data_IF_189901087681
#
_entry.id   IF_189901087681
#
_cell.length_a   1.000
_cell.length_b   1.000
_cell.length_c   1.000
_cell.angle_alpha   90.00
_cell.angle_beta   90.00
_cell.angle_gamma   90.00
#
_symmetry.space_group_name_H-M   'P 1'
#
loop_
_entity.id
_entity.type
_entity.pdbx_description
1 polymer ?
#
# COMPACT_ATOMS: atom_id res chain seq x y z
N UNK A 1 -0.59 40.01 -2.59
CA UNK A 1 -1.01 39.09 -1.84
C UNK A 1 -2.37 39.62 -0.95
N UNK A 2 -3.29 39.17 -1.03
CA UNK A 2 -4.72 40.10 -0.74
C UNK A 2 -5.03 39.91 1.19
N UNK A 3 -5.97 40.67 1.26
CA UNK A 3 -6.48 40.95 3.18
C UNK A 3 -7.10 39.47 3.41
N UNK A 4 -7.84 38.80 2.69
CA UNK A 4 -8.70 37.15 3.13
C UNK A 4 -7.78 36.58 3.12
N UNK A 5 -6.05 36.03 2.28
CA UNK A 5 -4.93 35.32 1.92
C UNK A 5 -4.38 35.24 3.42
N UNK A 6 -4.31 36.91 3.88
CA UNK A 6 -3.27 37.03 5.21
C UNK A 6 -4.53 36.67 6.40
N UNK A 7 -5.73 36.53 6.30
CA UNK A 7 -6.59 36.26 7.81
C UNK A 7 -6.58 34.61 7.85
N UNK A 8 -6.82 33.90 6.46
CA UNK A 8 -6.86 32.88 6.51
C UNK A 8 -5.53 32.02 7.23
N UNK A 9 -4.45 32.69 6.76
CA UNK A 9 -3.13 32.35 7.30
C UNK A 9 -3.02 32.34 9.02
N UNK A 10 -3.45 33.44 9.58
CA UNK A 10 -3.21 34.07 10.74
C UNK A 10 -4.36 32.77 11.68
N UNK A 11 -5.88 32.29 11.01
CA UNK A 11 -6.51 31.96 11.59
C UNK A 11 -5.69 29.82 11.69
N UNK A 12 -4.96 30.15 10.58
CA UNK A 12 -4.51 28.56 10.67
C UNK A 12 -3.44 28.26 11.77
N UNK A 13 -2.87 29.60 11.89
CA UNK A 13 -1.45 29.34 12.71
C UNK A 13 -1.94 29.19 14.07
N UNK A 14 -2.99 30.08 13.95
CA UNK A 14 -3.85 30.27 16.12
C UNK A 14 -4.19 28.96 15.95
N UNK A 15 -4.71 27.98 14.98
CA UNK A 15 -5.57 26.51 15.18
C UNK A 15 -6.85 26.26 14.90
N UNK A 16 -7.42 27.68 14.32
CA UNK A 16 -8.82 27.83 14.25
C UNK A 16 -9.14 27.21 13.10
N UNK A 17 -8.30 27.29 12.19
CA UNK A 17 -8.61 26.49 10.71
C UNK A 17 -7.59 25.40 10.91
N UNK A 18 -8.01 23.91 9.81
CA UNK A 18 -7.37 23.56 9.89
C UNK A 18 -7.51 23.31 7.86
N UNK A 19 -5.71 23.29 7.33
CA UNK A 19 -6.10 23.29 6.10
C UNK A 19 -5.40 22.04 5.05
N UNK A 20 -6.18 21.76 4.76
CA UNK A 20 -6.05 20.42 3.40
C UNK A 20 -5.88 20.98 2.08
N UNK A 21 -5.23 20.34 1.32
CA UNK A 21 -4.94 20.59 0.15
C UNK A 21 -5.68 19.34 -1.07
N UNK A 22 -6.51 19.72 -1.95
CA UNK A 22 -7.27 18.62 -2.62
C UNK A 22 -6.04 18.11 -3.90
N UNK A 23 -6.64 17.04 -4.98
CA UNK A 23 -5.92 16.90 -5.72
C UNK A 23 -6.05 17.72 -7.06
N UNK A 24 -7.11 19.12 -6.70
CA UNK A 24 -7.39 19.73 -7.63
C UNK A 24 -6.32 20.71 -7.34
N UNK A 25 -5.55 20.79 -6.59
CA UNK A 25 -4.32 21.74 -5.73
C UNK A 25 -5.66 23.25 -5.43
N UNK A 26 -6.70 22.49 -5.12
CA UNK A 26 -7.68 23.48 -4.49
C UNK A 26 -7.17 23.67 -2.94
N UNK A 27 -7.22 24.78 -1.98
CA UNK A 27 -7.33 24.79 -0.56
C UNK A 27 -8.50 24.83 -0.09
N UNK A 28 -8.90 23.78 1.26
CA UNK A 28 -10.06 23.36 1.56
C UNK A 28 -9.65 23.74 2.86
N UNK A 29 -10.43 24.74 3.34
CA UNK A 29 -9.90 25.16 5.42
C UNK A 29 -11.54 24.58 6.32
N UNK A 30 -10.66 23.42 6.99
CA UNK A 30 -11.72 23.04 8.15
C UNK A 30 -11.62 23.77 8.95
N UNK A 31 -12.95 23.81 9.91
CA UNK A 31 -13.08 24.92 11.32
C UNK A 31 -12.95 23.77 12.12
N UNK A 32 -11.76 24.33 12.80
CA UNK A 32 -11.69 23.31 14.31
C UNK A 32 -12.30 23.78 15.13
N UNK A 33 -12.58 22.44 17.04
CA UNK A 33 -13.14 22.45 17.53
C UNK A 33 -12.55 24.53 18.40
N UNK A 34 -11.35 24.74 18.54
CA UNK A 34 -11.12 25.79 18.59
C UNK A 34 -11.40 26.87 18.10
N UNK A 35 -12.10 26.93 17.02
CA UNK A 35 -12.25 27.46 15.70
C UNK A 35 -14.04 28.10 16.13
N UNK A 36 -14.90 26.84 16.26
CA UNK A 36 -16.22 26.85 16.64
C UNK A 36 -16.23 27.77 18.33
N UNK A 37 -15.32 27.19 19.09
CA UNK A 37 -15.82 27.88 20.28
C UNK A 37 -15.27 29.52 20.21
N UNK A 38 -14.32 30.23 19.49
CA UNK A 38 -13.69 31.45 18.64
C UNK A 38 -14.92 31.84 18.23
N UNK A 39 -15.88 31.41 17.31
CA UNK A 39 -16.69 31.77 16.63
C UNK A 39 -18.24 31.97 17.65
N UNK A 40 -18.46 31.01 18.37
CA UNK A 40 -19.07 31.15 19.82
C UNK A 40 -19.11 32.38 20.39
N UNK A 41 -18.02 32.33 21.12
CA UNK A 41 -17.18 34.25 21.79
C UNK A 41 -17.44 35.25 21.12
N UNK A 42 -17.78 35.27 19.83
CA UNK A 42 -18.16 36.42 18.72
C UNK A 42 -19.62 36.58 18.73
N UNK A 43 -20.12 35.57 18.64
CA UNK A 43 -22.10 35.58 18.69
C UNK A 43 -21.99 34.67 17.32
N UNK A 44 -21.47 34.02 17.06
CA UNK A 44 -21.74 33.22 15.68
C UNK A 44 -21.68 31.60 15.73
N UNK A 45 -23.00 31.44 15.98
CA UNK A 45 -23.10 29.53 15.29
C UNK A 45 -22.56 29.03 14.46
N UNK A 46 -21.76 27.71 15.42
CA UNK A 46 -20.46 27.52 14.18
C UNK A 46 -20.58 25.71 14.64
N UNK A 47 -19.95 25.28 13.80
CA UNK A 47 -19.97 23.63 14.11
C UNK A 47 -18.70 23.18 13.64
N UNK A 48 -17.85 21.70 14.69
CA UNK A 48 -16.61 21.74 13.96
C UNK A 48 -16.75 20.90 12.52
N UNK A 49 -16.15 21.17 11.79
CA UNK A 49 -16.12 20.58 10.47
C UNK A 49 -14.97 19.39 10.28
N UNK A 50 -13.76 19.62 11.12
CA UNK A 50 -12.48 18.84 11.34
C UNK A 50 -12.56 17.20 11.37
N UNK A 51 -14.05 16.97 12.04
CA UNK A 51 -14.18 15.62 12.24
C UNK A 51 -14.79 14.93 11.01
N UNK A 52 -15.76 15.59 10.25
CA UNK A 52 -15.89 15.04 9.31
C UNK A 52 -14.70 15.25 7.81
N UNK A 53 -14.03 16.42 7.81
CA UNK A 53 -12.95 16.71 6.93
C UNK A 53 -11.77 15.46 7.13
N UNK A 54 -11.56 15.48 8.56
CA UNK A 54 -10.53 14.31 8.68
C UNK A 54 -11.03 12.41 8.25
N UNK A 55 -12.26 12.67 8.42
CA UNK A 55 -12.66 11.39 8.27
C UNK A 55 -13.25 11.49 6.26
N UNK A 56 -13.15 12.41 5.47
CA UNK A 56 -12.26 12.28 4.21
C UNK A 56 -11.68 11.55 3.93
N UNK A 57 -11.97 9.85 3.22
CA UNK A 57 -10.80 9.24 3.07
C UNK A 57 -11.35 9.69 1.63
N UNK A 58 -9.69 9.93 0.91
CA UNK A 58 -9.80 10.37 -0.66
C UNK A 58 -10.37 9.63 -1.65
N UNK A 59 -11.52 10.37 -1.76
CA UNK A 59 -12.26 9.31 -2.79
C UNK A 59 -11.47 8.80 -3.88
N UNK A 60 -11.00 9.25 -4.19
CA UNK A 60 -9.76 8.96 -5.64
C UNK A 60 -8.99 7.56 -5.41
N UNK A 61 -8.06 8.06 -3.69
CA UNK A 61 -7.32 6.87 -3.21
C UNK A 61 -8.14 5.83 -2.99
N UNK A 62 -9.41 5.88 -2.18
CA UNK A 62 -10.10 4.53 -1.83
C UNK A 62 -10.88 3.92 -3.67
N UNK A 63 -10.87 4.66 -4.68
CA UNK A 63 -11.44 4.10 -5.99
C UNK A 63 -9.73 3.48 -6.47
N UNK A 64 -8.91 4.11 -6.20
CA UNK A 64 -7.99 3.11 -6.76
C UNK A 64 -7.48 1.84 -6.12
N UNK A 65 -7.83 1.54 -4.50
CA UNK A 65 -7.97 0.92 -3.88
C UNK A 65 -8.56 -0.14 -4.42
N UNK A 66 -10.21 0.29 -4.56
CA UNK A 66 -11.15 -1.00 -4.88
C UNK A 66 -10.73 -1.22 -6.44
N UNK A 67 -10.41 -0.38 -6.93
CA UNK A 67 -9.52 -0.54 -8.75
C UNK A 67 -8.80 -2.10 -8.68
N UNK A 68 -7.69 -2.01 -7.85
CA UNK A 68 -7.19 -2.99 -7.54
C UNK A 68 -7.64 -4.40 -7.09
N UNK A 69 -8.78 -4.29 -6.12
CA UNK A 69 -9.16 -5.54 -5.63
C UNK A 69 -10.27 -5.89 -6.74
N UNK A 70 -10.52 -4.93 -7.47
CA UNK A 70 -11.41 -5.64 -8.79
C UNK A 70 -10.98 -6.25 -10.02
N UNK A 71 -9.81 -5.33 -10.00
CA UNK A 71 -8.62 -6.11 -11.02
C UNK A 71 -8.20 -7.06 -10.27
N UNK A 72 -7.83 -7.39 -9.39
CA UNK A 72 -7.56 -8.73 -8.51
C UNK A 72 -8.64 -10.01 -8.82
N UNK A 73 -9.92 -9.52 -8.75
CA UNK A 73 -10.68 -10.71 -9.06
C UNK A 73 -11.46 -10.41 -10.11
N UNK A 74 -10.78 -10.24 -11.09
CA UNK A 74 -10.88 -10.34 -12.73
C UNK A 74 -9.80 -11.42 -13.36
N UNK A 75 -8.89 -11.25 -12.15
CA UNK A 75 -7.99 -12.84 -12.24
C UNK A 75 -8.07 -13.93 -11.60
N UNK A 76 -9.41 -14.05 -10.61
CA UNK A 76 -9.44 -15.43 -9.91
C UNK A 76 -8.88 -15.08 -8.57
N UNK A 77 -8.62 -14.28 -8.96
CA UNK A 77 -8.01 -14.19 -7.15
C UNK A 77 -9.35 -13.29 -6.11
N UNK A 78 -9.11 -13.87 -4.75
CA UNK A 78 -9.58 -13.21 -3.87
C UNK A 78 -8.85 -11.81 -3.53
N UNK A 79 -9.42 -10.72 -3.06
CA UNK A 79 -8.87 -9.70 -2.75
C UNK A 79 -9.95 -8.94 -1.64
N UNK A 80 -9.75 -7.93 -0.66
CA UNK A 80 -10.20 -7.09 -0.46
C UNK A 80 -9.62 -5.94 0.43
N UNK A 81 -10.18 -4.72 0.44
CA UNK A 81 -9.64 -3.36 1.10
C UNK A 81 -9.41 -3.33 2.42
N UNK A 82 -8.53 -2.63 2.97
CA UNK A 82 -7.91 -1.70 4.18
C UNK A 82 -8.91 -2.52 4.92
N UNK A 83 -10.24 -2.09 5.08
CA UNK A 83 -11.59 -2.11 5.88
C UNK A 83 -11.88 -3.05 6.19
N UNK A 84 -12.34 -4.15 5.08
CA UNK A 84 -12.77 -5.03 4.86
C UNK A 84 -11.58 -6.14 5.19
N UNK A 85 -10.79 -5.90 5.40
CA UNK A 85 -9.51 -6.79 5.84
C UNK A 85 -9.78 -6.45 7.61
N UNK A 86 -9.44 -5.56 8.20
CA UNK A 86 -9.88 -5.55 9.31
C UNK A 86 -11.18 -6.22 10.05
N UNK A 87 -11.62 -5.54 9.14
CA UNK A 87 -13.48 -6.34 9.51
C UNK A 87 -13.38 -7.68 9.93
N UNK A 88 -12.68 -8.28 8.66
CA UNK A 88 -12.65 -9.95 8.74
C UNK A 88 -12.11 -10.66 9.80
N UNK A 89 -10.85 -9.75 10.23
CA UNK A 89 -9.37 -9.87 10.92
C UNK A 89 -10.21 -10.00 12.31
N UNK A 90 -10.88 -8.85 12.48
CA UNK A 90 -11.74 -8.65 13.80
C UNK A 90 -12.76 -9.76 14.17
N UNK A 91 -13.53 -9.75 13.34
CA UNK A 91 -14.75 -10.98 13.24
C UNK A 91 -14.08 -12.37 13.82
N UNK A 92 -12.89 -13.06 12.64
CA UNK A 92 -12.31 -13.68 13.42
C UNK A 92 -11.44 -14.15 14.70
N UNK A 93 -11.04 -13.18 15.03
CA UNK A 93 -10.45 -12.26 16.78
C UNK A 93 -11.80 -12.97 17.97
N UNK A 94 -13.01 -12.36 17.73
CA UNK A 94 -14.09 -12.49 18.07
C UNK A 94 -14.79 -14.06 18.37
N UNK A 95 -14.84 -14.39 17.16
CA UNK A 95 -15.23 -16.22 16.90
C UNK A 95 -13.86 -16.94 17.53
N UNK A 96 -12.40 -16.70 17.48
CA UNK A 96 -11.74 -17.68 18.48
C UNK A 96 -11.41 -17.62 19.84
N UNK A 97 -12.01 -16.43 20.73
CA UNK A 97 -12.36 -16.55 21.78
C UNK A 97 -12.95 -16.76 22.73
N UNK A 98 -13.07 -18.20 23.42
CA UNK A 98 -14.20 -18.48 24.18
C UNK A 98 -14.10 -17.41 25.73
N UNK A 99 -13.14 -16.73 26.56
CA UNK A 99 -12.87 -15.46 27.32
C UNK A 99 -12.61 -14.25 26.42
N UNK A 100 -13.67 -13.16 26.05
CA UNK A 100 -14.01 -11.99 25.74
C UNK A 100 -13.21 -11.35 25.97
N UNK A 101 -11.43 -11.32 25.29
CA UNK A 101 -10.07 -10.33 25.51
C UNK A 101 -9.48 -10.56 24.24
N UNK A 102 -9.96 -10.80 23.75
CA UNK A 102 -8.88 -10.88 22.14
C UNK A 102 -9.08 -9.13 21.81
N UNK A 103 -7.58 -8.35 21.90
CA UNK A 103 -7.48 -6.85 21.48
C UNK A 103 -7.66 -7.19 19.85
N UNK A 104 -8.31 -5.73 19.66
CA UNK A 104 -8.32 -5.84 18.16
C UNK A 104 -6.99 -5.43 17.49
N UNK A 105 -7.29 -6.17 16.55
CA UNK A 105 -6.33 -6.30 15.48
C UNK A 105 -5.69 -5.11 14.84
N UNK A 106 -4.81 -4.60 14.72
CA UNK A 106 -5.12 -2.86 14.60
C UNK A 106 -4.18 -2.93 13.19
N UNK A 107 -3.33 -3.95 12.29
CA UNK A 107 -2.91 -3.96 11.11
C UNK A 107 -2.21 -5.40 10.88
N UNK A 108 -2.44 -5.55 9.55
CA UNK A 108 -1.82 -6.94 8.73
C UNK A 108 -0.54 -7.74 9.35
N UNK A 109 0.21 -6.45 9.10
CA UNK A 109 2.00 -6.96 9.61
C UNK A 109 2.23 -5.65 10.64
N UNK A 110 3.18 -6.93 11.90
CA UNK A 110 3.98 -5.93 12.59
C UNK A 110 5.35 -5.86 12.16
N UNK A 111 6.11 -4.52 11.81
CA UNK A 111 7.21 -4.19 11.41
C UNK A 111 7.96 -3.08 12.72
N UNK A 112 9.18 -3.77 12.90
CA UNK A 112 10.47 -2.90 13.44
C UNK A 112 10.66 -1.99 12.58
N UNK A 113 10.72 -0.25 13.01
CA UNK A 113 10.97 0.89 11.87
C UNK A 113 11.47 1.57 13.06
N UNK A 114 12.84 1.36 12.10
CA UNK A 114 14.11 2.79 12.79
C UNK A 114 13.90 3.75 12.26
N UNK A 115 13.90 4.67 13.62
CA UNK A 115 13.54 6.03 13.59
C UNK A 115 14.63 6.86 14.34
N UNK A 116 15.45 7.85 13.87
CA UNK A 116 15.95 8.64 14.89
C UNK A 116 16.94 7.94 15.88
N UNK A 117 17.93 6.75 15.73
CA UNK A 117 18.38 5.81 16.67
C UNK A 117 17.54 4.69 17.49
N UNK A 118 16.31 4.72 17.09
CA UNK A 118 15.07 4.09 18.25
C UNK A 118 14.68 3.07 17.06
N UNK A 119 14.45 1.61 17.66
CA UNK A 119 13.54 0.78 16.91
C UNK A 119 11.67 1.07 17.41
N UNK A 120 10.88 1.30 16.38
CA UNK A 120 9.48 1.46 17.26
C UNK A 120 8.63 0.09 16.29
N UNK A 121 8.40 -0.81 17.03
CA UNK A 121 7.01 -1.36 16.90
C UNK A 121 5.69 -0.79 16.08
N UNK A 122 5.91 -1.13 14.80
CA UNK A 122 4.49 -0.11 13.95
C UNK A 122 3.62 -1.34 13.67
N UNK A 123 2.56 -1.57 13.30
CA UNK A 123 1.46 -1.81 12.89
C UNK A 123 1.23 -1.81 11.18
N UNK A 124 1.71 -2.31 10.37
CA UNK A 124 1.11 -1.49 8.72
C UNK A 124 -0.23 -2.06 8.71
N UNK A 125 -0.36 -1.39 7.36
CA UNK A 125 -2.01 -1.95 7.02
C UNK A 125 -2.28 -1.22 5.37
N UNK A 126 -2.51 -2.60 4.50
CA UNK A 126 -2.54 -2.03 2.95
C UNK A 126 -3.43 -1.30 2.77
N UNK A 127 -3.25 -0.74 1.63
CA UNK A 127 -4.64 -0.30 0.98
C UNK A 127 -5.65 -1.36 0.61
N UNK A 128 -5.08 -2.05 -0.34
CA UNK A 128 -5.60 -3.33 -0.61
C UNK A 128 -5.04 -4.54 -0.34
N UNK A 129 -5.25 -5.84 -0.11
CA UNK A 129 -4.49 -7.14 -0.30
C UNK A 129 -5.64 -8.00 -0.67
N UNK A 130 -4.51 -8.66 -2.31
CA UNK A 130 -4.93 -10.04 -2.57
C UNK A 130 -3.91 -11.47 -2.29
N UNK A 131 -5.29 -12.57 -2.35
CA UNK A 131 -4.68 -13.34 -1.66
C UNK A 131 -4.57 -14.47 -2.87
N UNK A 132 -2.99 -15.14 -2.55
CA UNK A 132 -3.14 -16.30 -3.44
C UNK A 132 -3.54 -17.44 -3.18
N UNK A 133 -4.23 -17.81 -4.43
CA UNK A 133 -5.13 -19.14 -4.67
C UNK A 133 -3.91 -20.78 -4.40
N UNK A 134 -2.98 -20.80 -4.72
CA UNK A 134 -1.56 -21.95 -4.42
C UNK A 134 -0.84 -22.09 -3.74
N UNK A 135 -0.51 -20.82 -2.31
CA UNK A 135 0.25 -20.58 -1.70
C UNK A 135 0.32 -19.80 0.13
N UNK A 136 -0.96 -19.99 0.60
CA UNK A 136 -1.36 -19.26 1.81
C UNK A 136 -0.48 -18.14 1.51
N UNK A 137 -0.37 -17.03 0.49
CA UNK A 137 0.46 -16.48 -0.08
C UNK A 137 -0.25 -14.64 -0.01
N UNK A 138 0.15 -13.99 0.39
CA UNK A 138 -0.49 -12.18 -0.23
C UNK A 138 0.24 -11.52 -0.53
N UNK A 139 -0.41 -10.66 -1.40
CA UNK A 139 0.00 -9.42 -2.20
C UNK A 139 -0.80 -8.50 -1.50
N UNK A 140 0.58 -7.64 -0.86
CA UNK A 140 -0.17 -6.20 -0.37
C UNK A 140 0.23 -4.99 -1.55
N UNK A 141 -1.21 -4.58 -1.82
CA UNK A 141 -1.12 -2.97 -2.42
C UNK A 141 -1.46 -2.21 -1.87
N UNK A 142 -0.03 -0.74 -2.07
CA UNK A 142 0.19 0.67 -1.38
C UNK A 142 -0.16 1.65 -2.52
N UNK A 143 -1.07 2.47 -2.52
CA UNK A 143 -1.50 3.34 -3.47
C UNK A 143 -0.47 4.84 -3.17
N UNK A 144 0.50 5.02 -3.71
CA UNK A 144 1.17 6.01 -3.25
C UNK A 144 0.73 7.27 -4.05
N UNK A 145 0.47 8.33 -3.67
CA UNK A 145 -0.18 9.80 -4.20
C UNK A 145 0.28 10.91 -3.63
N UNK A 146 1.35 10.53 -2.72
CA UNK A 146 2.30 11.91 -2.48
C UNK A 146 3.21 11.95 -2.19
N UNK A 147 4.25 12.79 -2.19
CA UNK A 147 5.65 13.11 -1.36
C UNK A 147 5.78 12.09 0.20
N UNK A 148 6.31 10.79 -0.41
CA UNK A 148 6.57 10.28 0.94
C UNK A 148 7.56 11.16 2.05
N UNK A 149 6.82 11.21 3.11
CA UNK A 149 7.97 11.91 4.45
C UNK A 149 8.56 10.88 5.07
N UNK A 150 10.03 11.42 5.45
CA UNK A 150 10.80 10.22 6.12
C UNK A 150 10.37 8.44 6.66
N UNK A 151 9.19 9.23 7.46
CA UNK A 151 8.16 8.57 7.99
C UNK A 151 7.57 7.37 7.14
N UNK A 152 7.37 7.86 6.02
CA UNK A 152 6.70 6.76 4.99
C UNK A 152 7.87 6.19 3.99
N UNK A 153 8.88 6.30 4.19
CA UNK A 153 10.27 6.00 3.72
C UNK A 153 10.48 4.99 4.15
N UNK A 154 10.44 5.32 5.28
CA UNK A 154 10.94 3.54 6.60
C UNK A 154 9.86 2.82 6.74
N UNK A 155 8.96 2.97 6.84
CA UNK A 155 7.62 2.28 6.67
C UNK A 155 7.65 1.59 5.31
N UNK A 156 7.56 1.79 4.51
CA UNK A 156 8.35 1.15 3.24
C UNK A 156 9.08 0.20 3.31
N UNK A 157 10.30 0.41 3.59
CA UNK A 157 11.92 0.12 3.71
C UNK A 157 11.29 -1.27 4.58
N UNK A 158 10.48 -1.18 6.00
CA UNK A 158 10.09 -2.03 6.77
C UNK A 158 9.20 -2.92 6.03
N UNK A 159 8.20 -2.74 5.52
CA UNK A 159 7.23 -3.40 4.99
C UNK A 159 7.93 -4.24 3.90
N UNK A 160 9.22 -3.94 3.12
CA UNK A 160 9.64 -4.88 2.49
C UNK A 160 10.66 -5.55 2.58
N UNK A 161 11.92 -5.13 4.21
CA UNK A 161 12.49 -6.26 5.11
C UNK A 161 11.45 -7.30 5.72
N UNK A 162 9.95 -7.34 5.48
CA UNK A 162 8.95 -7.96 6.08
C UNK A 162 8.53 -9.03 5.23
N UNK A 163 8.41 -9.20 3.71
CA UNK A 163 8.68 -9.85 2.89
C UNK A 163 9.09 -11.14 3.19
N UNK A 164 8.19 -12.12 3.09
CA UNK A 164 8.93 -13.28 3.78
C UNK A 164 8.01 -14.32 5.38
N UNK A 165 7.46 -12.70 5.88
CA UNK A 165 7.00 -13.21 7.15
C UNK A 165 5.38 -13.48 7.11
N UNK A 166 5.05 -14.12 8.41
CA UNK A 166 3.77 -14.33 8.51
C UNK A 166 3.25 -12.95 9.10
N UNK A 167 1.79 -13.41 8.20
CA UNK A 167 0.94 -12.00 8.39
C UNK A 167 0.16 -12.18 10.13
N UNK A 168 -1.25 -11.23 10.33
CA UNK A 168 -2.29 -11.02 11.49
C UNK A 168 -3.29 -12.74 11.13
N UNK A 169 -2.79 -13.13 10.00
CA UNK A 169 -4.05 -14.55 9.52
C UNK A 169 -2.98 -15.29 9.50
N UNK A 170 -2.39 -15.63 9.77
CA UNK A 170 -1.05 -16.85 9.53
C UNK A 170 -0.38 -16.75 7.82
N UNK A 171 -0.83 -15.92 7.05
CA UNK A 171 -0.43 -16.26 5.59
C UNK A 171 0.88 -15.66 5.49
N UNK A 172 1.94 -15.87 4.19
CA UNK A 172 3.00 -14.76 3.86
C UNK A 172 2.76 -14.13 3.46
N UNK A 173 3.38 -12.67 3.91
CA UNK A 173 3.65 -11.92 2.98
C UNK A 173 4.52 -12.38 1.65
N UNK A 174 4.09 -12.15 0.50
CA UNK A 174 4.95 -12.54 -0.54
C UNK A 174 5.04 -11.55 -2.04
N UNK A 175 4.47 -10.22 -1.29
CA UNK A 175 4.68 -9.51 -2.36
C UNK A 175 4.17 -8.48 -2.06
N UNK A 176 4.69 -7.17 -2.41
CA UNK A 176 4.53 -5.58 -2.32
C UNK A 176 4.67 -4.96 -3.30
N UNK A 177 3.33 -4.49 -4.14
CA UNK A 177 2.95 -3.74 -5.16
C UNK A 177 2.98 -2.35 -4.83
N UNK A 178 3.34 -1.76 -5.15
CA UNK A 178 3.85 0.11 -4.97
C UNK A 178 3.30 0.36 -6.42
N UNK A 179 2.02 1.73 -5.64
CA UNK A 179 1.10 1.48 -7.08
C UNK A 179 0.90 3.18 -6.93
N UNK A 180 2.26 3.38 -7.95
CA UNK A 180 2.40 5.61 -7.29
C UNK A 180 1.73 5.99 -9.08
N UNK A 181 1.40 7.21 -8.16
CA UNK A 181 0.33 8.23 -9.04
C UNK A 181 1.16 9.24 -9.79
N UNK A 182 2.49 9.05 -9.73
CA UNK A 182 3.02 10.08 -11.04
C UNK A 182 4.95 9.47 -10.98
N UNK A 183 5.37 9.09 -11.73
CA UNK A 183 6.89 9.13 -12.06
C UNK A 183 7.64 9.97 -10.95
N UNK A 184 7.59 10.94 -10.13
CA UNK A 184 8.50 11.34 -9.30
C UNK A 184 8.04 10.39 -7.95
N UNK A 185 7.13 9.95 -7.54
CA UNK A 185 6.74 9.17 -6.55
C UNK A 185 7.31 8.24 -6.77
N UNK A 186 7.03 7.27 -8.14
CA UNK A 186 7.71 6.17 -8.72
C UNK A 186 9.35 6.26 -8.86
N UNK A 187 9.97 7.21 -8.95
CA UNK A 187 11.64 7.30 -8.38
C UNK A 187 11.78 7.45 -7.34
N UNK A 188 11.39 7.73 -6.30
CA UNK A 188 11.24 8.19 -4.69
C UNK A 188 10.95 6.83 -4.31
N UNK A 189 10.21 6.08 -5.08
CA UNK A 189 9.85 4.30 -3.97
C UNK A 189 11.14 3.33 -4.57
N UNK A 190 11.36 3.95 -6.01
CA UNK A 190 12.51 3.03 -6.17
C UNK A 190 13.74 3.29 -5.69
N UNK A 191 14.26 4.51 -5.65
CA UNK A 191 15.05 4.70 -4.80
C UNK A 191 15.21 4.67 -3.02
N UNK A 192 13.69 3.99 -3.01
CA UNK A 192 13.89 3.59 -1.07
C UNK A 192 14.51 2.26 -1.28
N UNK A 193 13.79 1.20 -2.37
CA UNK A 193 14.09 -0.11 -2.70
C UNK A 193 15.62 -0.21 -3.16
N UNK A 194 16.01 0.60 -3.24
CA UNK A 194 17.50 0.40 -4.18
C UNK A 194 18.28 0.88 -2.79
N UNK A 195 18.12 1.69 -2.18
CA UNK A 195 19.10 2.04 -1.10
C UNK A 195 19.00 0.86 -0.08
N UNK A 196 17.75 0.19 0.15
CA UNK A 196 17.49 -0.96 1.48
C UNK A 196 18.58 -1.75 0.62
N UNK A 197 17.91 -2.43 -0.62
CA UNK A 197 19.04 -3.13 -1.30
C UNK A 197 20.46 -2.93 -1.30
N UNK A 198 20.87 -1.94 -1.30
CA UNK A 198 22.70 -1.46 -1.41
C UNK A 198 22.93 -2.13 -0.18
N UNK A 199 22.39 -1.45 1.17
CA UNK A 199 22.01 -2.30 2.79
C UNK A 199 22.04 -3.48 2.72
N UNK A 200 20.88 -4.38 2.78
CA UNK A 200 21.20 -5.22 2.78
C UNK A 200 22.01 -6.61 2.27
N UNK A 201 22.31 -6.04 0.83
CA UNK A 201 23.48 -6.86 0.25
C UNK A 201 25.14 -6.50 0.52
N UNK A 202 25.29 -5.63 1.82
CA UNK A 202 26.60 -5.54 1.96
C UNK A 202 26.45 -6.35 3.30
N UNK A 203 25.64 -7.12 3.76
CA UNK A 203 25.91 -7.96 5.10
C UNK A 203 26.29 -8.88 4.70
N UNK A 204 26.55 -9.77 5.56
CA UNK A 204 27.71 -11.02 5.46
C UNK A 204 26.23 -12.32 5.57
N UNK A 205 26.84 -13.51 5.28
CA UNK A 205 25.76 -14.19 5.02
C UNK A 205 25.43 -14.69 6.34
N UNK A 206 24.10 -14.57 7.55
CA UNK A 206 23.66 -14.74 8.60
C UNK A 206 21.72 -15.04 7.98
N UNK A 207 21.42 -16.17 8.94
CA UNK A 207 20.10 -16.50 9.34
C UNK A 207 19.30 -15.37 8.86
N UNK A 208 17.86 -15.47 7.92
CA UNK A 208 17.00 -14.55 8.16
C UNK A 208 17.80 -13.11 7.37
N UNK A 209 18.88 -13.19 7.00
CA UNK A 209 19.57 -12.17 5.79
C UNK A 209 18.66 -11.94 4.69
N UNK A 210 18.32 -10.58 4.51
CA UNK A 210 17.91 -10.62 3.22
C UNK A 210 18.81 -9.65 2.42
N UNK A 211 18.26 -10.69 1.14
CA UNK A 211 19.47 -9.80 -0.16
C UNK A 211 17.94 -9.19 -1.45
N UNK A 212 18.21 -8.38 -1.95
CA UNK A 212 17.34 -7.67 -2.77
C UNK A 212 18.17 -7.46 -3.96
N UNK A 213 17.38 -8.39 -4.90
CA UNK A 213 18.13 -8.64 -6.59
C UNK A 213 17.39 -7.47 -7.34
N UNK A 214 17.71 -6.62 -8.20
CA UNK A 214 16.71 -5.77 -9.39
C UNK A 214 16.68 -6.97 -10.21
N UNK A 215 14.94 -7.34 -10.97
CA UNK A 215 14.73 -8.39 -11.86
C UNK A 215 14.82 -8.01 -13.34
N UNK A 216 14.16 -6.59 -13.61
CA UNK A 216 13.76 -6.11 -14.30
C UNK A 216 13.32 -4.57 -13.95
N UNK A 217 12.39 -3.37 -15.02
CA UNK A 217 12.41 -2.03 -14.50
C UNK A 217 10.95 -1.93 -13.23
N UNK A 218 11.09 -1.68 -12.02
CA UNK A 218 9.96 -1.75 -11.12
C UNK A 218 10.14 -3.18 -10.56
N UNK A 219 10.46 -4.22 -11.06
CA UNK A 219 10.62 -5.30 -10.66
C UNK A 219 12.31 -6.09 -9.49
N UNK A 220 11.89 -6.34 -7.96
CA UNK A 220 13.05 -6.91 -7.59
C UNK A 220 12.98 -7.78 -6.88
N UNK A 221 13.47 -8.84 -6.69
CA UNK A 221 13.45 -10.42 -6.31
C UNK A 221 14.10 -10.04 -4.57
N UNK A 222 13.31 -10.62 -3.75
CA UNK A 222 13.20 -10.61 -2.31
C UNK A 222 14.22 -12.30 -1.74
N UNK A 223 15.00 -12.19 -1.51
CA UNK A 223 15.65 -13.56 -1.23
C UNK A 223 15.96 -13.27 0.27
N UNK A 224 15.92 -14.66 1.08
CA UNK A 224 16.40 -15.20 2.74
C UNK A 224 17.50 -16.14 2.34
N UNK A 225 18.43 -15.77 3.81
CA UNK A 225 19.10 -16.84 3.84
C UNK A 225 18.21 -17.52 5.04
N UNK A 226 17.97 -19.04 4.68
CA UNK A 226 17.54 -20.02 5.27
C UNK A 226 18.06 -21.09 5.69
N UNK A 227 18.17 -21.64 6.72
CA UNK A 227 18.72 -22.79 7.70
C UNK A 227 18.36 -23.86 6.60
N UNK A 228 19.18 -24.51 6.16
CA UNK A 228 18.61 -26.34 5.72
C UNK A 228 19.52 -27.73 6.02
N UNK A 229 19.11 -28.85 6.70
CA UNK A 229 20.06 -29.30 7.03
C UNK A 229 20.00 -30.65 6.34
N UNK A 230 21.63 -30.63 5.94
CA UNK A 230 22.22 -32.04 4.99
C UNK A 230 21.89 -33.34 5.55
N UNK A 231 22.21 -33.66 4.30
CA UNK A 231 21.74 -35.42 5.02
C UNK A 231 23.46 -36.18 5.93
N UNK A 232 24.13 -35.23 6.33
CA UNK A 232 25.24 -35.13 7.06
C UNK A 232 25.24 -34.70 8.29
N UNK A 233 23.85 -34.10 8.21
CA UNK A 233 23.27 -33.38 9.67
C UNK A 233 24.18 -32.20 10.00
N UNK A 234 24.75 -31.32 9.06
CA UNK A 234 25.40 -29.98 8.95
C UNK A 234 23.71 -29.26 8.74
N UNK A 235 24.07 -27.90 9.34
CA UNK A 235 23.22 -26.96 8.70
C UNK A 235 23.97 -25.67 7.66
N UNK A 236 23.36 -25.56 6.50
CA UNK A 236 23.89 -25.18 5.56
C UNK A 236 22.87 -23.61 5.56
N UNK A 237 23.70 -22.32 5.09
CA UNK A 237 22.28 -21.49 5.17
C UNK A 237 22.44 -21.39 3.27
N UNK A 238 21.42 -21.41 2.38
CA UNK A 238 20.73 -21.30 0.85
C UNK A 238 20.44 -20.02 1.17
N UNK A 239 20.37 -18.82 -0.27
CA UNK A 239 20.02 -17.94 -0.26
C UNK A 239 18.42 -18.54 -0.92
N UNK A 240 16.87 -18.54 -0.56
CA UNK A 240 15.73 -18.57 -1.43
C UNK A 240 15.16 -17.61 -1.47
N UNK A 241 14.49 -17.79 -2.67
CA UNK A 241 13.37 -16.37 -2.72
C UNK A 241 11.95 -16.48 -1.77
N UNK A 242 11.96 -15.11 -1.30
CA UNK A 242 10.71 -15.92 0.04
C UNK A 242 10.01 -14.56 -0.80
N UNK A 243 10.31 -13.53 -1.85
CA UNK A 243 8.74 -12.63 -2.32
C UNK A 243 9.67 -11.75 -3.52
N UNK A 244 8.75 -10.82 -3.55
CA UNK A 244 8.71 -9.44 -4.67
C UNK A 244 8.58 -8.15 -3.67
N UNK A 245 9.07 -6.81 -4.53
CA UNK A 245 8.69 -5.54 -4.48
C UNK A 245 8.44 -5.20 -6.03
N UNK A 246 7.34 -4.88 -6.51
CA UNK A 246 7.03 -3.83 -7.48
C UNK A 246 6.58 -2.85 -7.28
N UNK A 247 7.27 -1.86 -7.68
CA UNK A 247 6.87 -0.63 -7.98
C UNK A 247 6.37 -0.46 -9.65
N UNK A 248 5.05 0.16 -9.69
CA UNK A 248 4.59 0.71 -10.99
C UNK A 248 3.50 1.60 -11.31
N UNK A 249 3.75 2.43 -12.18
CA UNK A 249 2.81 3.58 -12.27
C UNK A 249 1.26 3.20 -12.21
N UNK A 250 0.44 4.18 -11.51
CA UNK A 250 -0.98 3.67 -11.65
C UNK A 250 -1.27 3.93 -13.38
N UNK A 251 -2.08 3.76 -13.71
CA UNK A 251 -3.25 3.99 -15.18
C UNK A 251 -4.06 5.26 -14.93
N UNK A 252 -3.14 6.26 -14.18
CA UNK A 252 -4.19 7.38 -14.58
C UNK A 252 -4.69 8.14 -15.64
N UNK A 253 -4.67 7.59 -16.50
CA UNK A 253 -5.11 8.38 -18.19
C UNK A 253 -6.21 6.79 -18.23
N UNK A 254 -6.59 6.15 -17.42
CA UNK A 254 -7.13 5.31 -17.64
C UNK A 254 -9.11 5.54 -17.89
N UNK A 255 -9.19 6.24 -17.24
CA UNK A 255 -10.09 7.19 -17.25
C UNK A 255 -10.89 7.72 -18.32
N UNK A 256 -9.32 8.76 -19.03
CA UNK A 256 -9.63 9.37 -20.25
C UNK A 256 -9.15 8.35 -21.33
N UNK A 257 -8.99 7.17 -21.41
CA UNK A 257 -9.07 6.04 -22.52
C UNK A 257 -10.16 6.52 -23.44
N UNK A 258 -10.08 6.44 -24.84
CA UNK A 258 -11.26 6.05 -25.88
C UNK A 258 -10.56 5.34 -26.50
N UNK A 259 -11.23 4.37 -26.99
CA UNK A 259 -11.33 3.18 -27.44
C UNK A 259 -11.59 3.16 -28.59
N UNK A 260 -11.30 3.98 -29.34
CA UNK A 260 -11.48 4.57 -31.11
C UNK A 260 -10.70 4.74 -31.94
N UNK A 261 -10.45 5.48 -33.36
CA UNK A 261 -9.40 5.53 -33.96
C UNK A 261 -8.50 6.69 -33.68
N UNK A 262 -9.02 7.65 -32.65
CA UNK A 262 -8.77 8.85 -32.08
C UNK A 262 -8.11 8.68 -31.25
N UNK A 263 -7.77 7.76 -30.62
CA UNK A 263 -7.02 7.43 -29.27
C UNK A 263 -5.49 7.92 -29.23
N UNK A 264 -5.26 8.95 -28.46
CA UNK A 264 -3.88 9.33 -28.10
C UNK A 264 -3.07 8.57 -27.10
N UNK A 265 -4.04 7.90 -26.02
CA UNK A 265 -2.59 7.21 -25.08
C UNK A 265 -2.43 6.44 -25.98
N UNK A 266 -1.01 5.80 -25.62
CA UNK A 266 -0.78 4.30 -24.86
C UNK A 266 -1.07 3.46 -24.19
N UNK A 267 -1.80 2.31 -24.91
CA UNK A 267 -2.02 1.59 -23.91
C UNK A 267 -1.38 0.28 -23.61
N UNK A 268 -0.11 0.47 -23.58
CA UNK A 268 1.07 -0.78 -23.37
C UNK A 268 1.24 -0.51 -21.62
N UNK A 269 1.33 -1.37 -21.34
CA UNK A 269 1.30 -2.06 -19.85
C UNK A 269 -0.35 -2.57 -19.27
N UNK A 270 -0.82 -2.23 -20.00
CA UNK A 270 -2.39 -2.14 -19.25
C UNK A 270 -3.18 -3.29 -19.99
N UNK A 271 -3.83 -3.11 -21.18
CA UNK A 271 -4.18 -3.81 -21.68
C UNK A 271 -3.98 -5.19 -22.73
N UNK A 272 -2.83 -4.55 -23.56
CA UNK A 272 -2.06 -6.22 -24.62
C UNK A 272 -1.12 -6.45 -23.14
N UNK A 273 -0.44 -6.12 -22.46
CA UNK A 273 0.85 -6.62 -21.44
C UNK A 273 0.59 -7.85 -20.87
N UNK A 274 -1.11 -7.32 -20.25
CA UNK A 274 -1.47 -8.65 -19.60
C UNK A 274 -0.87 -7.65 -17.70
N UNK A 275 -0.78 -6.88 -17.57
CA UNK A 275 -0.17 -6.41 -15.57
C UNK A 275 -1.13 -6.09 -15.21
N UNK A 276 -2.58 -6.20 -15.11
CA UNK A 276 -3.23 -6.14 -14.04
C UNK A 276 -3.58 -7.04 -13.45
N UNK A 277 -3.64 -7.22 -12.02
CA UNK A 277 -3.40 -5.86 -11.24
C UNK A 277 -2.29 -5.07 -10.92
N UNK A 278 -1.05 -6.27 -11.44
CA UNK A 278 0.49 -5.51 -11.46
C UNK A 278 1.38 -6.75 -12.17
N UNK A 279 2.49 -6.03 -12.49
CA UNK A 279 3.37 -6.66 -13.66
C UNK A 279 3.77 -7.84 -12.85
N UNK A 280 3.89 -8.61 -13.01
CA UNK A 280 4.07 -10.63 -13.15
C UNK A 280 5.24 -10.24 -12.52
N UNK A 281 6.25 -10.93 -11.72
CA UNK A 281 8.16 -11.58 -11.94
C UNK A 281 7.93 -11.82 -13.04
N UNK A 282 9.45 -12.23 -13.75
CA UNK A 282 9.56 -13.08 -15.13
C UNK A 282 9.97 -14.15 -14.84
N UNK A 283 9.72 -14.78 -13.37
CA UNK A 283 9.67 -16.18 -13.47
C UNK A 283 8.40 -16.71 -12.84
N UNK A 284 7.30 -16.03 -12.77
CA UNK A 284 6.02 -16.58 -12.49
C UNK A 284 5.23 -16.10 -14.34
N UNK A 285 3.99 -17.19 -13.82
CA UNK A 285 3.53 -17.62 -15.01
C UNK A 285 2.99 -15.65 -15.46
N UNK A 286 2.36 -15.42 -16.65
CA UNK A 286 1.79 -14.63 -17.03
C UNK A 286 0.05 -14.38 -16.05
N UNK A 287 -0.93 -13.16 -15.70
CA UNK A 287 -1.86 -13.44 -15.55
C UNK A 287 -3.01 -14.41 -16.85
N UNK A 288 -3.92 -15.11 -15.84
CA UNK A 288 -4.77 -15.81 -16.55
C UNK A 288 -5.57 -14.47 -17.08
N UNK A 289 -6.25 -14.80 -18.33
CA UNK A 289 -7.05 -14.24 -19.27
C UNK A 289 -8.43 -13.79 -18.17
N UNK A 290 -8.36 -12.22 -18.35
CA UNK A 290 -9.74 -11.81 -17.50
C UNK A 290 -11.12 -12.37 -17.82
N UNK A 291 -11.47 -12.79 -16.85
CA UNK A 291 -12.32 -13.75 -17.02
C UNK A 291 -13.81 -12.34 -16.26
N UNK A 292 -15.06 -12.48 -17.95
CA UNK A 292 -15.97 -12.08 -16.99
C UNK A 292 -16.43 -12.62 -15.56
N UNK A 293 -17.34 -11.96 -14.24
CA UNK A 293 -17.40 -12.46 -13.27
C UNK A 293 -19.02 -12.40 -13.70
N UNK A 294 -19.48 -12.10 -14.56
CA UNK A 294 -20.91 -11.88 -15.58
C UNK A 294 -21.36 -12.51 -16.33
N UNK A 295 -20.32 -13.33 -17.01
CA UNK A 295 -20.23 -14.45 -18.59
C UNK A 295 -19.17 -15.49 -18.24
N UNK A 296 -20.13 -16.68 -17.84
CA UNK A 296 -18.94 -17.86 -17.87
C UNK A 296 -18.81 -18.20 -19.03
N UNK A 297 -17.59 -18.52 -19.02
CA UNK A 297 -17.11 -18.91 -20.68
C UNK A 297 -17.50 -20.28 -21.47
N UNK A 298 -18.90 -20.97 -20.50
CA UNK A 298 -19.27 -22.17 -20.96
C UNK A 298 -20.23 -21.93 -22.54
N UNK A 299 -20.49 -20.47 -23.07
CA UNK A 299 -21.22 -19.93 -23.93
C UNK A 299 -20.78 -19.91 -25.34
N UNK A 300 -20.03 -21.00 -25.44
CA UNK A 300 -19.45 -20.91 -27.05
C UNK A 300 -18.73 -22.46 -27.66
#
# INVERSE_FOLDING_TARGET
MTAAQRAVRGMVKRGLLRRYRTDRFQTVYGLTQPGVDWLGDHGHDAASSVRRVSDMTNPEHRLWAQFLVVCSWARGLRAVTESELLHDLNANAKAGTRNGSSKAVQGYITVSVHRRGASVRKHLRPDAVAFDVEGRGVTWFEVDRSKRGSDRAADLAALVGAIGNKTADGRVLRRVVVMCKTERIERDALRIVEQLAAACNQLVLTEGRRHIRRQSDGVYEVMAAIPVKRQDGRTALIDEQVGHVIVQMLPIWLPKVRIDASNRWSTDGWFSDNCLPYRRPGNLSLWPMPGSPLVTVDDE
#
